data_IF_654842862947
#
_entry.id   IF_654842862947
#
_cell.length_a   1.000
_cell.length_b   1.000
_cell.length_c   1.000
_cell.angle_alpha   90.00
_cell.angle_beta   90.00
_cell.angle_gamma   90.00
#
_symmetry.space_group_name_H-M   'P 1'
#
loop_
_entity.id
_entity.type
_entity.pdbx_description
1 polymer ?
#
# COMPACT_ATOMS: atom_id res chain seq x y z
N UNK A 1 13.27 36.94 -10.17
CA UNK A 1 13.35 34.88 -9.04
C UNK A 1 11.40 35.05 -9.04
N UNK A 2 10.47 34.51 -10.10
CA UNK A 2 9.18 33.98 -10.01
C UNK A 2 9.02 32.91 -8.46
N UNK A 3 8.39 33.56 -8.28
CA UNK A 3 7.64 32.12 -6.78
C UNK A 3 6.82 31.23 -7.92
N UNK A 4 7.81 30.19 -8.06
CA UNK A 4 6.70 28.96 -8.28
C UNK A 4 5.95 28.82 -7.33
N UNK A 5 4.28 29.25 -7.63
CA UNK A 5 3.41 28.69 -6.29
C UNK A 5 3.20 27.01 -6.82
N UNK A 6 3.62 26.67 -5.28
CA UNK A 6 3.11 25.11 -5.55
C UNK A 6 1.92 24.82 -5.90
N UNK A 7 1.98 24.08 -6.83
CA UNK A 7 0.54 23.31 -7.33
C UNK A 7 0.30 22.83 -6.19
N UNK A 8 -1.37 22.55 -6.17
CA UNK A 8 -1.24 22.05 -5.54
C UNK A 8 -1.82 20.35 -6.01
N UNK A 9 -1.12 19.23 -5.42
CA UNK A 9 -1.06 17.66 -5.62
C UNK A 9 -1.80 17.34 -6.44
N UNK A 10 -3.04 17.88 -5.71
CA UNK A 10 -4.09 17.12 -6.51
C UNK A 10 -4.96 18.06 -7.93
N UNK A 11 -4.65 19.25 -7.84
CA UNK A 11 -4.61 19.84 -8.94
C UNK A 11 -4.01 19.19 -10.46
N UNK A 12 -2.63 19.52 -10.01
CA UNK A 12 -1.56 18.91 -10.86
C UNK A 12 -1.80 17.58 -11.43
N UNK A 13 -2.48 16.60 -11.08
CA UNK A 13 -3.03 14.95 -10.82
C UNK A 13 -4.07 15.47 -12.17
N UNK A 14 -5.38 16.68 -11.46
CA UNK A 14 -6.81 15.90 -12.22
C UNK A 14 -6.28 16.44 -13.44
N UNK A 15 -5.47 17.52 -13.68
CA UNK A 15 -5.09 18.49 -14.80
C UNK A 15 -4.55 17.65 -15.89
N UNK A 16 -3.16 17.60 -15.25
CA UNK A 16 -2.38 17.06 -16.16
C UNK A 16 -2.13 16.00 -16.67
N UNK A 17 -3.01 14.88 -15.89
CA UNK A 17 -3.23 13.53 -16.41
C UNK A 17 -4.64 13.34 -16.43
N UNK A 18 -5.49 13.85 -17.01
CA UNK A 18 -6.48 14.27 -17.02
C UNK A 18 -7.61 13.74 -16.04
N UNK A 19 -7.25 13.26 -14.63
CA UNK A 19 -8.28 13.37 -13.84
C UNK A 19 -8.62 11.34 -13.18
N UNK A 20 -7.23 11.20 -13.44
CA UNK A 20 -6.96 9.42 -13.39
C UNK A 20 -8.02 9.02 -12.07
N UNK A 21 -8.50 7.92 -12.28
CA UNK A 21 -9.66 7.47 -11.19
C UNK A 21 -8.69 6.00 -10.45
N UNK A 22 -7.82 5.44 -10.91
CA UNK A 22 -7.48 4.58 -10.92
C UNK A 22 -8.01 3.35 -11.70
N UNK A 23 -8.64 3.91 -13.02
CA UNK A 23 -9.68 2.89 -13.44
C UNK A 23 -8.84 1.45 -14.21
N UNK A 24 -9.28 0.32 -14.21
CA UNK A 24 -8.59 -0.77 -14.70
C UNK A 24 -7.14 -1.39 -13.72
N UNK A 25 -7.20 -0.83 -12.86
CA UNK A 25 -5.75 -1.08 -12.11
C UNK A 25 -6.03 -2.00 -10.63
N UNK A 26 -5.06 -2.78 -10.58
CA UNK A 26 -5.90 -3.60 -9.68
C UNK A 26 -4.68 -3.89 -8.63
N UNK A 27 -5.27 -4.23 -7.14
CA UNK A 27 -4.49 -3.42 -6.05
C UNK A 27 -4.27 -4.28 -4.82
N UNK A 28 -3.89 -4.92 -4.52
CA UNK A 28 -3.65 -5.56 -3.48
C UNK A 28 -3.13 -4.88 -1.80
N UNK A 29 -3.94 -5.71 -0.60
CA UNK A 29 -3.83 -5.09 -0.11
C UNK A 29 -3.49 -6.22 1.13
N UNK A 30 -2.17 -6.39 1.45
CA UNK A 30 -1.65 -7.53 2.56
C UNK A 30 -1.53 -6.86 3.34
N UNK A 31 -2.55 -7.07 4.11
CA UNK A 31 -2.88 -6.73 6.19
C UNK A 31 -4.13 -7.59 7.01
N UNK A 32 -4.68 -7.09 7.32
CA UNK A 32 -5.92 -8.12 8.55
C UNK A 32 -7.23 -8.44 7.67
N UNK A 33 -7.30 -8.43 5.86
CA UNK A 33 -8.82 -8.23 5.44
C UNK A 33 -9.75 -6.93 5.03
N UNK A 34 -10.70 -7.36 4.54
CA UNK A 34 -11.48 -6.89 4.50
C UNK A 34 -12.37 -6.92 4.81
N UNK A 35 -13.55 -6.19 5.72
CA UNK A 35 -14.54 -6.19 6.60
C UNK A 35 -15.99 -6.77 5.58
N UNK A 36 -16.29 -8.14 5.68
CA UNK A 36 -17.16 -8.15 4.48
C UNK A 36 -18.52 -7.98 4.64
N UNK A 37 -19.39 -7.19 5.79
CA UNK A 37 -20.26 -7.11 6.45
C UNK A 37 -20.46 -5.41 5.39
N UNK A 38 -19.54 -4.91 4.97
CA UNK A 38 -19.48 -3.42 4.16
C UNK A 38 -19.43 -3.98 2.85
N UNK A 39 -20.45 -3.55 1.81
CA UNK A 39 -20.51 -4.24 0.30
C UNK A 39 -20.03 -3.20 -0.26
N UNK A 40 -19.23 -3.02 -0.51
CA UNK A 40 -18.10 -2.38 -2.18
C UNK A 40 -17.96 -3.44 -3.21
N UNK A 41 -18.46 -3.30 -4.46
CA UNK A 41 -18.36 -3.51 -5.58
C UNK A 41 -16.88 -3.33 -5.92
N UNK A 42 -15.70 -2.59 -5.62
CA UNK A 42 -14.11 -2.45 -6.05
C UNK A 42 -13.58 -3.13 -5.12
N UNK A 43 -14.13 -4.08 -4.05
CA UNK A 43 -13.28 -5.16 -3.45
C UNK A 43 -13.74 -6.07 -4.04
N UNK A 44 -12.45 -6.79 -4.34
CA UNK A 44 -12.75 -8.20 -5.11
C UNK A 44 -12.91 -9.49 -4.07
N UNK A 45 -13.23 -10.59 -4.69
CA UNK A 45 -12.42 -11.58 -3.90
C UNK A 45 -11.03 -11.92 -3.44
N UNK A 46 -11.12 -11.82 -2.33
CA UNK A 46 -9.52 -11.82 -1.42
C UNK A 46 -9.84 -13.03 -1.39
N UNK A 47 -8.03 -13.28 -0.68
CA UNK A 47 -7.60 -14.93 0.11
C UNK A 47 -7.26 -14.43 1.65
N UNK A 48 -7.15 -15.49 2.54
CA UNK A 48 -6.69 -15.64 3.50
C UNK A 48 -5.43 -16.58 3.43
N UNK A 49 -4.27 -16.11 4.34
CA UNK A 49 -2.96 -17.25 4.64
C UNK A 49 -2.65 -17.68 5.58
N UNK A 50 -3.81 -17.47 6.66
CA UNK A 50 -3.32 -17.83 8.06
C UNK A 50 -4.01 -19.18 8.34
N UNK A 51 -3.58 -19.84 9.54
CA UNK A 51 -4.24 -20.87 9.59
C UNK A 51 -5.14 -20.54 10.59
N UNK A 52 -6.00 -20.67 11.27
CA UNK A 52 -7.30 -20.48 12.09
C UNK A 52 -6.83 -20.90 13.54
N UNK A 53 -5.92 -22.04 13.34
CA UNK A 53 -5.31 -22.62 14.89
C UNK A 53 -4.03 -22.66 15.37
N UNK A 54 -3.24 -21.56 14.01
CA UNK A 54 -1.97 -20.63 14.57
C UNK A 54 -1.95 -19.79 13.50
N UNK A 55 -1.91 -18.74 14.09
CA UNK A 55 -2.20 -17.89 13.74
C UNK A 55 -0.74 -17.49 12.47
N UNK A 56 0.26 -17.85 12.79
CA UNK A 56 2.00 -17.85 11.89
C UNK A 56 2.35 -18.93 11.53
N UNK A 57 1.28 -20.23 10.88
CA UNK A 57 1.24 -21.06 9.99
C UNK A 57 0.47 -20.52 8.70
N UNK A 58 1.15 -21.17 7.69
CA UNK A 58 0.72 -20.87 6.51
C UNK A 58 -0.49 -21.76 5.85
N UNK A 59 -2.06 -21.27 6.00
CA UNK A 59 -3.07 -22.11 5.34
C UNK A 59 -3.75 -21.10 3.95
N UNK A 60 -3.84 -21.48 3.12
CA UNK A 60 -4.33 -20.84 2.35
C UNK A 60 -5.53 -21.16 2.08
N UNK A 61 -6.51 -19.92 2.44
CA UNK A 61 -8.21 -20.11 2.45
C UNK A 61 -8.87 -18.97 1.54
N UNK A 62 -10.51 -19.52 1.46
CA UNK A 62 -11.07 -18.14 0.67
C UNK A 62 -11.55 -17.11 2.08
N UNK A 63 -11.05 -17.18 3.25
CA UNK A 63 -10.96 -16.79 4.23
C UNK A 63 -10.37 -15.31 4.39
N UNK A 64 -11.00 -13.81 3.84
CA UNK A 64 -10.36 -12.74 3.61
C UNK A 64 -10.99 -11.65 4.64
N UNK A 65 -11.85 -12.01 5.09
CA UNK A 65 -12.76 -10.95 6.23
C UNK A 65 -11.66 -10.77 7.26
N UNK A 66 -12.00 -9.64 7.63
CA UNK A 66 -11.36 -8.34 8.38
C UNK A 66 -12.12 -8.35 9.83
N UNK A 67 -10.70 -9.20 10.72
CA UNK A 67 -11.12 -9.11 12.11
C UNK A 67 -11.21 -7.91 12.75
N UNK A 68 -9.78 -6.76 13.17
CA UNK A 68 -9.20 -6.26 13.30
C UNK A 68 -9.97 -4.70 12.73
N UNK A 69 -9.92 -4.79 11.26
CA UNK A 69 -10.02 -3.04 11.40
C UNK A 69 -9.24 -2.25 10.10
N UNK A 70 -8.25 -2.61 10.31
CA UNK A 70 -6.61 -2.53 9.77
C UNK A 70 -6.45 -2.35 8.27
N UNK A 71 -6.83 -3.56 7.65
CA UNK A 71 -6.84 -3.58 6.00
C UNK A 71 -7.90 -3.18 5.45
N UNK A 72 -9.19 -3.31 6.40
CA UNK A 72 -10.60 -2.24 6.15
C UNK A 72 -9.82 -0.63 5.64
N UNK A 73 -9.43 -0.28 6.70
CA UNK A 73 -8.97 1.16 6.75
C UNK A 73 -8.33 1.33 5.48
N UNK A 74 -7.08 0.47 5.75
CA UNK A 74 -5.69 0.81 4.30
C UNK A 74 -6.64 0.84 2.86
N UNK A 75 -7.74 -0.38 2.70
CA UNK A 75 -8.36 -0.57 1.21
C UNK A 75 -9.52 1.12 1.30
N UNK A 76 -10.09 1.24 2.26
CA UNK A 76 -10.52 2.78 2.06
C UNK A 76 -9.78 3.68 1.50
N UNK A 77 -8.70 3.85 2.63
CA UNK A 77 -7.78 5.18 2.35
C UNK A 77 -7.45 5.18 0.56
N UNK A 78 -6.95 4.13 0.20
CA UNK A 78 -6.33 3.61 -1.33
C UNK A 78 -7.90 4.20 -2.25
N UNK A 79 -8.89 3.86 -1.45
CA UNK A 79 -10.29 3.81 -2.68
C UNK A 79 -10.77 5.39 -2.54
N UNK A 80 -10.23 6.42 -1.26
CA UNK A 80 -10.33 7.40 -1.03
C UNK A 80 -9.30 8.59 -2.54
N UNK A 81 -8.14 7.94 -2.96
CA UNK A 81 -7.26 8.49 -3.61
C UNK A 81 -7.78 8.37 -5.16
N UNK A 82 -7.99 6.57 -5.74
CA UNK A 82 -8.20 6.12 -6.58
C UNK A 82 -9.86 5.09 -6.52
N UNK A 83 -10.82 6.25 -6.85
CA UNK A 83 -11.61 5.92 -6.33
C UNK A 83 -12.71 4.16 -7.51
N UNK A 84 -12.07 4.22 -8.79
CA UNK A 84 -12.20 3.01 -9.59
C UNK A 84 -11.14 1.85 -9.92
N UNK A 85 -9.92 2.10 -8.69
CA UNK A 85 -9.17 0.86 -8.86
C UNK A 85 -9.88 -0.25 -8.29
N UNK A 86 -9.46 -1.61 -8.28
CA UNK A 86 -9.85 -2.63 -7.82
C UNK A 86 -8.87 -3.30 -6.54
N UNK A 87 -9.62 -3.42 -5.52
CA UNK A 87 -8.77 -3.71 -4.12
C UNK A 87 -8.85 -5.37 -3.23
N UNK A 88 -8.13 -5.89 -3.85
CA UNK A 88 -7.84 -7.39 -3.41
C UNK A 88 -7.34 -7.47 -1.99
N UNK A 89 -8.77 -7.73 -0.61
CA UNK A 89 -7.56 -7.93 0.14
C UNK A 89 -7.14 -9.45 0.49
N UNK A 90 -5.75 -9.12 1.13
CA UNK A 90 -4.78 -10.41 1.09
C UNK A 90 -4.69 -10.80 2.66
N UNK A 91 -5.35 -11.90 3.14
CA UNK A 91 -5.48 -11.66 4.52
C UNK A 91 -4.17 -12.08 5.41
N UNK A 92 -3.35 -12.09 5.95
CA UNK A 92 -1.83 -12.50 6.72
C UNK A 92 -2.05 -12.12 7.89
N UNK A 93 -2.65 -11.54 8.74
CA UNK A 93 -2.87 -11.25 10.01
C UNK A 93 -4.28 -12.26 10.53
N UNK A 94 -4.45 -12.66 11.74
CA UNK A 94 -5.44 -13.64 12.48
C UNK A 94 -6.19 -12.55 13.31
N UNK A 95 -5.97 -12.50 14.77
CA UNK A 95 -6.43 -11.86 15.40
C UNK A 95 -5.53 -10.63 16.10
N UNK A 96 -4.31 -10.95 15.44
CA UNK A 96 -3.30 -9.73 16.22
C UNK A 96 -2.33 -9.48 14.63
N UNK A 97 -1.81 -8.08 14.82
CA UNK A 97 -1.11 -7.82 13.87
C UNK A 97 0.12 -8.45 13.53
N UNK A 98 0.32 -9.39 13.35
CA UNK A 98 1.19 -10.19 13.60
C UNK A 98 1.40 -11.80 12.87
N UNK A 99 2.81 -11.64 11.47
CA UNK A 99 2.64 -12.67 10.77
C UNK A 99 3.95 -13.37 10.58
N UNK A 100 4.36 -14.61 9.54
CA UNK A 100 5.17 -14.87 9.34
C UNK A 100 5.84 -14.49 8.05
N UNK A 101 6.80 -14.78 7.84
CA UNK A 101 7.55 -14.52 6.66
C UNK A 101 7.45 -15.48 5.43
N UNK A 102 7.04 -16.56 6.03
CA UNK A 102 6.62 -17.43 4.66
C UNK A 102 5.02 -17.43 4.30
N UNK A 103 4.18 -16.32 5.21
CA UNK A 103 2.79 -16.31 5.02
C UNK A 103 2.99 -14.71 4.04
N UNK A 104 4.12 -14.18 3.86
CA UNK A 104 4.29 -12.84 3.16
C UNK A 104 4.80 -13.34 1.92
N UNK A 105 5.63 -14.12 1.94
CA UNK A 105 6.10 -14.27 0.44
C UNK A 105 5.28 -15.05 -0.19
N UNK A 106 4.04 -16.19 0.03
CA UNK A 106 3.73 -16.89 -0.32
C UNK A 106 2.18 -15.67 -0.85
N UNK A 107 1.94 -14.39 -0.16
CA UNK A 107 0.94 -13.52 -0.59
C UNK A 107 1.39 -12.85 -1.74
N UNK A 108 2.84 -12.92 -1.50
CA UNK A 108 3.23 -11.31 -2.49
C UNK A 108 3.81 -12.65 -3.66
N UNK A 109 3.58 -13.38 -3.95
CA UNK A 109 4.00 -14.67 -5.02
C UNK A 109 2.02 -14.77 -5.41
N UNK A 110 1.28 -14.99 -4.99
CA UNK A 110 -0.42 -14.92 -5.12
C UNK A 110 -0.80 -13.51 -6.12
N UNK A 111 0.06 -12.62 -5.40
CA UNK A 111 -0.34 -10.76 -5.87
C UNK A 111 -0.08 -11.19 -7.31
N UNK A 112 0.92 -11.78 -7.84
CA UNK A 112 2.23 -11.77 -8.65
C UNK A 112 1.30 -12.90 -10.04
N UNK A 113 0.48 -14.38 -9.28
CA UNK A 113 -0.11 -15.08 -10.17
C UNK A 113 -1.71 -14.43 -10.72
N UNK A 114 -2.14 -13.32 -9.43
CA UNK A 114 -3.26 -12.58 -10.05
C UNK A 114 -3.17 -11.67 -10.69
N UNK A 115 -2.14 -10.97 -11.20
CA UNK A 115 -1.75 -10.19 -12.11
C UNK A 115 -2.15 -8.71 -11.66
N UNK A 116 -1.74 -8.52 -9.87
CA UNK A 116 -1.86 -7.25 -9.33
C UNK A 116 -0.73 -5.95 -9.95
N UNK A 117 -1.03 -4.96 -9.68
CA UNK A 117 0.00 -4.09 -10.65
C UNK A 117 0.83 -2.97 -9.45
N UNK A 118 -0.09 -3.01 -7.84
CA UNK A 118 -0.07 -2.78 -7.10
C UNK A 118 -0.05 -3.48 -5.72
N UNK A 119 0.49 -3.35 -4.66
CA UNK A 119 0.82 -4.06 -3.45
C UNK A 119 1.40 -2.91 -2.27
N UNK A 120 -0.13 -2.91 -1.81
CA UNK A 120 0.32 -2.42 -0.54
C UNK A 120 0.58 -3.43 0.82
N UNK A 121 1.53 -2.86 1.56
CA UNK A 121 1.84 -3.46 2.79
C UNK A 121 2.07 -2.20 4.17
N UNK A 122 1.44 -2.27 4.78
CA UNK A 122 0.80 -1.39 5.61
C UNK A 122 1.67 -2.09 7.08
N UNK A 123 2.73 -2.98 6.86
CA UNK A 123 3.22 -3.96 8.24
C UNK A 123 5.02 -3.72 7.56
N UNK A 124 5.91 -4.31 8.16
CA UNK A 124 7.00 -4.64 8.58
C UNK A 124 7.97 -5.33 9.17
N UNK A 125 8.81 -6.07 9.31
CA UNK A 125 9.64 -7.18 10.26
C UNK A 125 10.79 -6.11 10.11
N UNK A 126 12.14 -5.81 11.62
CA UNK A 126 13.34 -5.40 11.81
C UNK A 126 13.94 -7.25 11.97
N UNK A 127 13.04 -8.16 11.50
CA UNK A 127 14.25 -9.96 12.06
C UNK A 127 15.32 -10.11 10.66
N UNK A 128 16.62 -10.37 11.01
CA UNK A 128 17.56 -10.08 10.20
C UNK A 128 17.69 -11.15 9.37
N UNK A 129 16.96 -12.46 9.88
CA UNK A 129 16.58 -13.57 9.01
C UNK A 129 15.40 -13.62 7.57
N UNK A 130 14.77 -12.59 8.24
CA UNK A 130 13.73 -12.05 7.18
C UNK A 130 13.92 -11.72 5.81
N UNK A 131 15.26 -10.70 5.68
CA UNK A 131 15.72 -10.23 4.82
C UNK A 131 15.77 -10.59 3.55
N UNK A 132 16.72 -12.25 3.33
CA UNK A 132 16.76 -12.59 2.00
C UNK A 132 15.49 -13.26 1.78
N UNK A 133 14.91 -14.00 2.28
CA UNK A 133 13.56 -14.37 1.79
C UNK A 133 12.45 -12.83 1.25
N UNK A 134 12.64 -12.07 2.28
CA UNK A 134 11.37 -11.31 1.54
C UNK A 134 12.14 -10.13 0.16
N UNK A 135 13.25 -10.05 0.56
CA UNK A 135 13.89 -9.20 -0.44
C UNK A 135 13.57 -9.84 -1.84
N UNK A 136 14.22 -11.34 -1.68
CA UNK A 136 13.88 -12.17 -3.16
C UNK A 136 12.78 -12.02 -3.58
N UNK A 137 11.39 -12.23 -3.16
CA UNK A 137 10.36 -11.79 -3.11
C UNK A 137 9.34 -10.78 -3.77
N UNK A 138 10.14 -9.33 -3.42
CA UNK A 138 10.12 -7.95 -3.31
C UNK A 138 10.97 -8.02 -4.91
N UNK A 139 11.91 -8.68 -5.30
CA UNK A 139 12.82 -8.68 -6.25
C UNK A 139 12.18 -9.57 -7.23
N UNK A 140 11.35 -11.03 -7.28
CA UNK A 140 10.66 -10.93 -8.19
C UNK A 140 9.31 -10.41 -8.68
N UNK A 141 8.78 -9.79 -7.64
CA UNK A 141 7.80 -9.02 -7.88
C UNK A 141 7.95 -8.13 -9.16
N UNK A 142 8.95 -7.07 -9.11
CA UNK A 142 9.63 -5.54 -9.25
C UNK A 142 9.87 -6.36 -10.49
N UNK A 143 10.62 -7.55 -10.83
CA UNK A 143 10.62 -8.29 -12.27
C UNK A 143 9.38 -8.65 -13.38
N UNK A 144 8.15 -9.00 -12.39
CA UNK A 144 7.17 -9.23 -12.90
C UNK A 144 5.98 -7.66 -13.05
N UNK A 145 6.06 -6.94 -12.91
CA UNK A 145 6.17 -5.28 -12.62
C UNK A 145 5.06 -4.76 -11.96
N UNK A 146 4.81 -5.89 -11.07
CA UNK A 146 4.26 -5.49 -9.19
C UNK A 146 4.81 -4.57 -8.59
N UNK A 147 4.58 -3.18 -8.48
CA UNK A 147 4.84 -2.71 -7.54
C UNK A 147 4.62 -2.73 -5.65
N UNK A 148 5.74 -2.77 -5.32
CA UNK A 148 5.48 -3.06 -4.20
C UNK A 148 5.29 -1.77 -2.85
N UNK A 149 4.65 -1.39 -2.34
CA UNK A 149 4.51 -0.40 -1.43
C UNK A 149 4.11 -0.40 -0.06
N UNK A 150 5.38 0.21 0.91
CA UNK A 150 5.77 -0.92 2.08
C UNK A 150 5.54 0.89 3.46
N UNK A 151 4.96 0.44 4.56
CA UNK A 151 5.17 1.62 5.31
C UNK A 151 6.43 1.09 6.01
N UNK A 152 6.97 2.24 6.71
CA UNK A 152 8.02 1.81 7.45
C UNK A 152 7.87 1.93 9.31
N UNK A 153 8.55 1.43 9.73
CA UNK A 153 8.13 1.79 11.14
C UNK A 153 8.83 3.00 11.43
N UNK A 154 7.90 3.20 12.37
CA UNK A 154 7.76 4.99 12.92
C UNK A 154 8.84 4.74 14.06
N UNK A 155 9.37 3.99 14.97
CA UNK A 155 10.55 3.98 15.88
C UNK A 155 11.59 3.37 15.71
N UNK A 156 11.84 2.82 14.10
CA UNK A 156 13.26 2.12 14.06
C UNK A 156 13.82 2.42 12.83
N UNK A 157 15.27 2.36 12.95
CA UNK A 157 15.91 2.75 11.52
C UNK A 157 15.70 1.95 10.70
N UNK A 158 15.52 0.71 10.68
CA UNK A 158 15.67 -0.15 9.54
C UNK A 158 14.09 -1.24 9.83
N UNK A 159 13.28 -1.40 8.60
CA UNK A 159 12.28 -2.13 8.52
C UNK A 159 12.23 -3.06 7.27
N UNK A 160 11.68 -3.93 6.91
CA UNK A 160 12.13 -4.83 5.71
C UNK A 160 10.59 -4.86 5.85
N UNK A 161 10.02 -4.67 4.50
CA UNK A 161 10.93 -4.93 3.50
C UNK A 161 10.86 -3.11 2.74
N UNK A 162 10.62 -2.14 3.55
CA UNK A 162 10.48 -0.63 3.05
C UNK A 162 11.36 -0.29 2.92
N UNK A 163 13.09 -0.81 3.36
CA UNK A 163 14.06 -0.11 2.87
C UNK A 163 14.68 -0.63 1.95
N UNK A 164 14.16 -1.89 1.32
CA UNK A 164 14.70 -2.15 -0.11
C UNK A 164 14.65 -1.52 -1.27
N UNK A 165 15.66 -1.52 -2.12
CA UNK A 165 15.57 -0.73 -3.55
C UNK A 165 14.85 -1.14 -4.65
N UNK A 166 13.87 -2.25 -4.28
CA UNK A 166 13.19 -2.59 -4.96
C UNK A 166 11.39 -2.53 -4.73
N UNK A 167 11.50 -1.71 -3.64
CA UNK A 167 10.20 -1.51 -2.64
C UNK A 167 9.84 0.37 -2.72
N UNK A 168 8.76 0.88 -2.56
CA UNK A 168 8.77 1.91 -2.53
C UNK A 168 8.74 2.08 -0.51
N UNK A 169 9.82 2.76 0.08
CA UNK A 169 9.53 2.73 1.42
C UNK A 169 8.66 4.12 1.48
N UNK A 170 7.94 4.25 3.13
CA UNK A 170 6.84 5.02 3.16
C UNK A 170 7.18 5.79 4.34
N UNK A 171 7.23 6.91 4.52
CA UNK A 171 6.67 7.10 6.12
C UNK A 171 5.55 8.67 6.49
N UNK A 172 5.43 8.32 7.35
CA UNK A 172 4.48 9.39 7.92
C UNK A 172 5.05 10.86 7.93
N UNK A 173 3.59 11.78 6.94
CA UNK A 173 4.51 13.31 7.79
C UNK A 173 3.10 13.70 7.91
N UNK A 174 3.07 15.08 7.79
CA UNK A 174 2.56 15.83 8.20
C UNK A 174 1.78 16.78 6.65
N UNK A 175 0.44 16.39 6.35
CA UNK A 175 0.31 17.14 5.13
C UNK A 175 -1.46 16.95 5.22
N UNK A 176 -1.92 17.77 4.85
CA UNK A 176 -3.33 18.55 4.51
C UNK A 176 -4.12 17.57 3.62
N UNK A 177 -4.41 17.81 2.62
CA UNK A 177 -4.06 16.89 1.56
C UNK A 177 -3.78 15.20 1.59
N UNK A 178 -4.74 14.52 1.03
CA UNK A 178 -4.42 13.02 1.09
C UNK A 178 -3.48 12.53 -0.54
N UNK A 179 -3.40 13.67 -1.26
CA UNK A 179 -2.99 13.93 -2.40
C UNK A 179 -1.46 14.36 -2.00
N UNK A 180 -1.25 15.02 -1.00
CA UNK A 180 0.07 15.26 -1.13
C UNK A 180 1.18 14.48 -0.49
N UNK A 181 2.51 14.69 -1.00
CA UNK A 181 3.34 13.83 -0.07
C UNK A 181 4.66 14.69 -0.54
N UNK A 182 5.99 14.01 0.10
CA UNK A 182 7.45 14.28 -0.65
C UNK A 182 7.78 13.60 -0.74
N UNK A 183 9.07 13.74 -1.50
CA UNK A 183 10.13 12.46 -2.53
C UNK A 183 11.30 12.77 -2.38
N UNK A 184 12.56 11.71 -1.88
CA UNK A 184 13.56 12.11 -1.44
C UNK A 184 14.51 11.28 -1.92
N UNK A 185 15.02 11.27 -3.75
CA UNK A 185 15.53 10.18 -4.28
C UNK A 185 16.35 10.16 -3.74
N UNK A 186 17.04 8.62 -4.24
CA UNK A 186 18.38 7.94 -2.87
C UNK A 186 18.26 7.78 -1.56
N UNK A 187 16.96 7.98 -1.09
CA UNK A 187 16.85 7.71 0.44
C UNK A 187 16.38 6.37 0.32
N UNK A 188 16.34 5.23 1.41
CA UNK A 188 15.41 3.86 1.50
C UNK A 188 14.20 4.14 2.02
N UNK A 189 14.04 5.59 2.67
CA UNK A 189 12.39 5.91 2.90
C UNK A 189 12.14 6.56 1.79
N UNK A 190 12.23 6.77 0.95
CA UNK A 190 11.65 7.48 -0.48
C UNK A 190 10.50 8.80 -0.27
N UNK A 191 9.42 8.33 0.30
CA UNK A 191 8.04 9.03 0.26
C UNK A 191 7.76 9.35 2.29
N UNK A 192 7.19 10.31 2.25
CA UNK A 192 6.70 10.89 3.44
C UNK A 192 5.18 11.48 2.61
N UNK A 193 4.00 10.91 3.71
CA UNK A 193 2.66 10.52 3.02
C UNK A 193 1.93 11.47 4.28
N UNK A 194 0.59 11.33 4.26
CA UNK A 194 -0.36 11.99 5.02
C UNK A 194 -0.25 11.02 6.23
N UNK A 195 0.29 10.68 6.99
CA UNK A 195 -0.12 9.73 8.33
C UNK A 195 -0.12 10.77 9.58
N UNK A 196 -0.60 11.61 9.71
CA UNK A 196 -0.91 12.13 11.02
C UNK A 196 -2.58 11.67 11.24
N UNK A 197 -3.01 12.24 12.69
CA UNK A 197 -4.64 11.96 12.71
C UNK A 197 -5.26 12.04 12.09
N UNK A 198 -5.88 11.18 11.10
CA UNK A 198 -7.25 11.01 10.18
C UNK A 198 -8.50 10.14 10.70
N UNK A 199 -9.65 10.28 10.03
CA UNK A 199 -10.64 9.21 10.25
C UNK A 199 -10.53 8.41 9.11
N UNK A 200 -10.53 6.86 9.53
CA UNK A 200 -10.53 6.03 8.73
C UNK A 200 -11.81 5.38 8.95
N UNK A 201 -12.10 4.54 7.96
CA UNK A 201 -13.42 3.14 7.85
C UNK A 201 -12.82 2.03 9.09
N UNK A 202 -13.24 2.00 9.74
CA UNK A 202 -13.50 0.31 10.59
C UNK A 202 -14.87 -0.48 10.56
N UNK A 203 -14.06 -1.62 11.24
CA UNK A 203 -14.99 -2.82 10.97
C UNK A 203 -16.77 -2.26 11.40
N UNK A 204 -17.37 -2.56 11.16
CA UNK A 204 -19.36 -2.54 10.95
C UNK A 204 -19.65 -1.14 10.57
N UNK A 205 -18.34 -0.23 9.39
CA UNK A 205 -18.68 0.85 8.50
C UNK A 205 -18.42 2.26 9.95
N UNK A 206 -17.84 2.10 10.99
CA UNK A 206 -17.81 3.10 12.41
C UNK A 206 -15.99 4.21 11.66
N UNK A 207 -16.50 5.59 11.50
CA UNK A 207 -15.08 6.00 11.50
C UNK A 207 -14.59 6.13 12.59
N UNK A 208 -13.25 5.50 12.88
CA UNK A 208 -12.35 5.95 13.99
C UNK A 208 -10.97 6.95 13.56
N UNK A 209 -10.65 7.62 14.66
CA UNK A 209 -9.12 8.76 15.09
C UNK A 209 -8.27 7.20 14.61
N UNK A 210 -7.39 7.75 13.49
CA UNK A 210 -5.99 6.78 13.62
C UNK A 210 -4.97 7.56 12.73
N UNK A 211 -3.91 7.17 13.08
CA UNK A 211 -2.34 7.83 12.88
C UNK A 211 -1.21 6.98 12.69
N UNK A 212 -0.25 6.97 11.84
CA UNK A 212 1.03 6.50 11.80
C UNK A 212 1.35 5.38 10.31
N UNK A 213 2.58 5.47 9.96
CA UNK A 213 2.94 4.43 8.30
C UNK A 213 2.04 3.88 7.96
N UNK A 214 1.33 2.99 8.94
CA UNK A 214 0.29 2.21 7.86
C UNK A 214 -0.66 2.87 7.11
N UNK A 215 -1.12 4.17 8.07
CA UNK A 215 -2.23 5.06 7.21
C UNK A 215 -1.32 5.90 5.91
N UNK A 216 0.12 6.21 6.05
CA UNK A 216 0.75 7.10 5.24
C UNK A 216 0.79 6.17 3.75
N UNK A 217 1.05 4.42 4.06
CA UNK A 217 1.41 3.94 2.37
C UNK A 217 0.03 3.42 1.56
N UNK A 218 -0.78 3.43 1.93
CA UNK A 218 -1.63 3.67 1.44
C UNK A 218 -2.37 4.61 0.45
N UNK A 219 -1.93 5.63 0.70
CA UNK A 219 -2.20 7.17 -0.22
C UNK A 219 -1.31 7.27 -1.32
N UNK A 220 -0.23 6.47 -0.99
CA UNK A 220 1.07 6.40 -1.99
C UNK A 220 0.24 5.03 -2.87
N UNK A 221 0.45 3.90 -2.26
CA UNK A 221 -0.40 3.29 -3.21
C UNK A 221 -1.68 3.24 -4.20
N UNK A 222 -2.53 4.15 -3.60
CA UNK A 222 -3.77 5.06 -4.62
C UNK A 222 -2.74 6.10 -5.57
N UNK A 223 -1.94 6.78 -5.23
CA UNK A 223 -1.69 7.40 -6.32
C UNK A 223 -0.67 6.78 -7.16
N UNK A 224 0.20 5.85 -6.67
CA UNK A 224 0.85 4.87 -8.09
C UNK A 224 -0.25 4.21 -9.46
N UNK A 225 -1.36 4.16 -8.48
CA UNK A 225 -2.48 3.61 -9.41
C UNK A 225 -3.31 4.26 -10.30
N UNK A 226 -3.00 5.76 -9.59
CA UNK A 226 -3.42 6.40 -10.67
C UNK A 226 -2.12 7.05 -11.90
N UNK A 227 -0.95 6.64 -11.56
CA UNK A 227 -0.11 6.96 -13.00
C UNK A 227 -0.15 5.58 -13.08
N UNK A 228 -0.34 4.29 -13.31
CA UNK A 228 -0.47 3.07 -14.03
C UNK A 228 -1.68 3.40 -14.48
N UNK A 229 -3.14 3.79 -14.19
CA UNK A 229 -3.94 4.16 -15.27
C UNK A 229 -3.75 4.84 -16.17
N UNK A 230 -2.99 5.90 -16.09
CA UNK A 230 -2.18 6.75 -17.00
C UNK A 230 -1.05 6.06 -18.38
N UNK A 231 -0.05 5.25 -17.23
CA UNK A 231 0.89 4.86 -17.93
C UNK A 231 1.01 3.29 -17.69
N UNK A 232 -0.14 2.18 -18.04
CA UNK A 232 -0.08 0.86 -17.85
C UNK A 232 1.26 0.08 -17.76
N UNK A 233 2.04 0.42 -18.47
CA UNK A 233 3.15 -0.47 -18.35
C UNK A 233 4.70 0.06 -17.73
N UNK A 234 4.20 1.11 -16.81
CA UNK A 234 4.93 1.77 -15.86
C UNK A 234 5.83 1.00 -15.28
N UNK A 235 6.81 1.07 -14.94
CA UNK A 235 7.70 0.01 -13.64
C UNK A 235 8.10 0.49 -13.25
N UNK A 236 8.65 0.47 -11.69
CA UNK A 236 9.12 1.05 -10.31
C UNK A 236 9.85 2.34 -10.60
N UNK A 237 10.84 2.37 -11.66
CA UNK A 237 11.64 3.22 -12.02
C UNK A 237 11.38 4.39 -12.69
N UNK A 238 9.76 3.77 -13.84
CA UNK A 238 9.06 5.11 -13.83
C UNK A 238 7.90 5.85 -13.00
N UNK A 239 7.49 4.84 -12.01
CA UNK A 239 6.84 5.47 -11.16
C UNK A 239 7.76 6.56 -9.84
N UNK A 240 8.81 5.79 -9.98
CA UNK A 240 9.65 6.80 -9.09
C UNK A 240 10.10 8.37 -9.82
N UNK A 241 9.99 8.38 -11.00
CA UNK A 241 10.30 9.56 -11.57
C UNK A 241 8.86 10.38 -11.44
N UNK A 242 7.65 9.51 -11.03
CA UNK A 242 6.80 10.30 -11.49
C UNK A 242 6.41 11.10 -10.10
N UNK A 243 6.51 10.06 -9.40
CA UNK A 243 6.49 10.61 -7.88
C UNK A 243 7.24 11.60 -7.42
N UNK A 244 8.79 11.62 -7.98
CA UNK A 244 9.43 12.75 -8.09
C UNK A 244 8.91 13.62 -8.57
N UNK A 245 8.47 13.78 -9.71
CA UNK A 245 7.46 15.37 -10.52
C UNK A 245 6.39 15.76 -10.27
N UNK A 246 5.93 14.67 -8.94
CA UNK A 246 4.53 15.71 -8.64
C UNK A 246 4.67 15.72 -7.28
N UNK A 247 5.31 15.66 -6.39
CA UNK A 247 5.68 15.44 -4.81
C UNK A 247 5.83 17.37 -4.80
N UNK A 248 5.34 17.73 -3.62
CA UNK A 248 5.62 19.10 -2.96
C UNK A 248 6.53 19.07 -2.37
N UNK A 249 7.69 19.19 -2.54
CA UNK A 249 8.83 19.90 -2.06
C UNK A 249 10.56 18.47 -1.75
#
# INVERSE_FOLDING_TARGET
MELFQRKNAEHVLKEELHAPTGQGVRIGVIDSGWDRSLADPRIKKGVGFVDPFDELALQQSDDDHDRIGHGTACADLILQIAPNAEIFPLRVFGHRLETSVPILTVAIKWAMEHQLRVLNLSLGTHLANAIRPLYAACELARRNGLIIVAAAHASRASSYPSIFENVIGITAGHFNSPFEYSYRKNEAIECAAKGGEQMVLWLGGQKVPRQGTSFAAPHISGIVALFLERYPHARLENIRELLALYAIG
#
